data_IF_024960623799
#
_entry.id   IF_024960623799
#
_cell.length_a   1.000
_cell.length_b   1.000
_cell.length_c   1.000
_cell.angle_alpha   90.00
_cell.angle_beta   90.00
_cell.angle_gamma   90.00
#
_symmetry.space_group_name_H-M   'P 1'
#
loop_
_entity.id
_entity.type
_entity.pdbx_description
1 polymer ?
#
# COMPACT_ATOMS: atom_id res chain seq x y z
N UNK A 1 63.68 34.99 -10.91
CA UNK A 1 62.36 35.07 -10.46
C UNK A 1 61.40 34.95 -11.83
N UNK A 2 61.36 34.88 -12.79
CA UNK A 2 60.33 34.31 -14.28
C UNK A 2 60.15 32.94 -14.62
N UNK A 3 61.05 32.02 -13.46
CA UNK A 3 60.71 30.60 -14.02
C UNK A 3 59.88 30.01 -12.87
N UNK A 4 60.17 30.91 -11.52
CA UNK A 4 59.21 29.76 -10.18
C UNK A 4 57.99 30.62 -10.49
N UNK A 5 57.72 31.75 -11.00
CA UNK A 5 55.68 31.85 -11.43
C UNK A 5 55.22 31.27 -12.32
N UNK A 6 55.58 30.46 -13.05
CA UNK A 6 55.15 29.36 -14.18
C UNK A 6 54.76 28.23 -13.17
N UNK A 7 55.50 27.59 -12.06
CA UNK A 7 55.55 26.17 -11.79
C UNK A 7 54.11 26.31 -10.64
N UNK A 8 54.25 27.58 -9.87
CA UNK A 8 53.02 27.88 -9.10
C UNK A 8 51.41 28.17 -9.77
N UNK A 9 51.77 28.96 -10.83
CA UNK A 9 50.09 28.78 -11.86
C UNK A 9 49.84 27.55 -12.01
N UNK A 10 50.83 26.20 -12.39
CA UNK A 10 50.76 24.72 -13.17
C UNK A 10 49.47 24.08 -11.30
N UNK A 11 50.87 23.95 -10.34
CA UNK A 11 49.65 23.42 -9.34
C UNK A 11 48.41 24.16 -8.90
N UNK A 12 48.11 25.26 -9.19
CA UNK A 12 46.72 26.30 -9.18
C UNK A 12 45.81 25.77 -9.95
N UNK A 13 45.87 24.96 -11.56
CA UNK A 13 45.29 24.47 -12.08
C UNK A 13 44.92 23.24 -11.42
N UNK A 14 45.58 22.56 -11.80
CA UNK A 14 45.47 21.13 -11.11
C UNK A 14 44.79 20.82 -9.98
N UNK A 15 44.38 21.58 -8.96
CA UNK A 15 43.34 21.53 -8.13
C UNK A 15 42.03 21.70 -8.20
N UNK A 16 41.79 22.57 -9.32
CA UNK A 16 39.85 22.86 -9.86
C UNK A 16 40.16 21.75 -10.74
N UNK A 17 40.46 20.53 -11.06
CA UNK A 17 39.90 19.24 -11.42
C UNK A 17 39.55 18.33 -10.53
N UNK A 18 39.68 18.56 -9.07
CA UNK A 18 38.63 17.79 -8.29
C UNK A 18 37.43 18.04 -8.06
N UNK A 19 37.15 19.64 -8.72
CA UNK A 19 35.16 20.14 -8.59
C UNK A 19 34.69 19.34 -9.72
N UNK A 20 35.20 18.38 -10.35
CA UNK A 20 34.46 17.56 -11.47
C UNK A 20 33.98 16.06 -10.93
N UNK A 21 33.69 15.58 -10.13
CA UNK A 21 33.42 14.09 -9.57
C UNK A 21 31.54 14.44 -9.15
N UNK A 22 31.31 14.12 -10.38
CA UNK A 22 29.62 13.84 -10.62
C UNK A 22 29.11 13.42 -9.45
N UNK A 23 28.12 14.22 -9.51
CA UNK A 23 27.41 14.10 -8.01
C UNK A 23 27.23 12.65 -7.41
N UNK A 24 26.50 12.12 -8.27
CA UNK A 24 26.76 10.25 -8.41
C UNK A 24 27.69 9.52 -7.73
N UNK A 25 29.34 9.90 -8.30
CA UNK A 25 30.42 9.07 -7.72
C UNK A 25 30.92 10.39 -6.30
N UNK A 26 30.23 11.25 -5.75
CA UNK A 26 30.61 11.44 -4.04
C UNK A 26 29.31 10.75 -3.88
N UNK A 27 27.80 10.46 -3.99
CA UNK A 27 27.34 9.98 -3.14
C UNK A 27 27.14 8.46 -3.28
N UNK A 28 28.01 7.41 -4.07
CA UNK A 28 28.69 6.32 -3.87
C UNK A 28 29.45 6.01 -2.86
N UNK A 29 30.13 7.34 -2.58
CA UNK A 29 31.18 6.76 -1.09
C UNK A 29 30.55 7.04 0.32
N UNK A 30 30.72 6.57 0.76
CA UNK A 30 29.89 6.04 2.57
C UNK A 30 30.28 7.07 2.91
N UNK A 31 31.11 7.40 3.41
CA UNK A 31 31.87 8.54 4.29
C UNK A 31 31.52 10.15 4.20
N UNK A 32 32.04 10.03 2.71
CA UNK A 32 31.21 11.30 1.71
C UNK A 32 29.60 11.54 2.24
N UNK A 33 28.99 10.75 1.79
CA UNK A 33 27.55 10.77 1.99
C UNK A 33 27.13 11.38 3.40
N UNK A 34 27.59 10.26 4.36
CA UNK A 34 27.69 10.38 5.55
C UNK A 34 27.90 11.72 6.31
N UNK A 35 29.18 12.28 5.99
CA UNK A 35 29.45 14.10 5.92
C UNK A 35 28.57 14.80 5.26
N UNK A 36 27.85 14.76 4.25
CA UNK A 36 26.61 15.36 3.32
C UNK A 36 25.87 15.46 4.30
N UNK A 37 24.78 14.20 4.39
CA UNK A 37 23.72 14.09 5.33
C UNK A 37 23.91 14.56 6.93
N UNK A 38 25.17 14.74 7.46
CA UNK A 38 25.77 14.95 8.74
C UNK A 38 25.69 17.12 8.61
N UNK A 39 25.94 17.56 7.64
CA UNK A 39 25.97 18.54 6.95
C UNK A 39 24.86 19.24 6.88
N UNK A 40 24.05 18.57 6.47
CA UNK A 40 22.46 19.15 6.03
C UNK A 40 21.65 18.63 7.19
N UNK A 41 21.88 17.75 8.34
CA UNK A 41 21.13 17.64 9.21
C UNK A 41 21.06 18.89 10.26
N UNK A 42 22.62 18.91 10.27
CA UNK A 42 22.99 20.48 11.18
C UNK A 42 22.97 21.75 11.06
N UNK A 43 22.15 21.67 9.56
CA UNK A 43 21.84 23.14 9.48
C UNK A 43 20.38 23.07 9.23
N UNK A 44 20.12 24.69 10.20
CA UNK A 44 18.65 24.79 10.17
C UNK A 44 17.34 24.70 8.60
N UNK A 45 18.44 25.78 7.95
CA UNK A 45 18.19 26.38 6.70
C UNK A 45 17.76 24.98 5.59
N UNK A 46 19.32 24.13 5.32
CA UNK A 46 19.61 23.28 4.66
C UNK A 46 18.52 22.14 4.91
N UNK A 47 18.24 21.51 6.07
CA UNK A 47 17.37 20.71 6.51
C UNK A 47 15.95 20.83 6.41
N UNK A 48 15.41 22.09 7.02
CA UNK A 48 13.99 22.39 6.08
C UNK A 48 13.71 22.29 4.81
N UNK A 49 14.76 22.30 4.01
CA UNK A 49 14.50 22.65 2.57
C UNK A 49 14.69 21.18 1.89
N UNK A 50 15.17 20.19 2.67
CA UNK A 50 15.50 18.89 2.41
C UNK A 50 14.16 18.16 2.56
N UNK A 51 13.71 18.67 3.92
CA UNK A 51 12.18 18.50 4.48
C UNK A 51 11.25 18.52 3.32
N UNK A 52 11.62 19.67 3.09
CA UNK A 52 10.26 20.52 1.87
C UNK A 52 10.44 19.76 0.83
N UNK A 53 11.78 19.49 0.59
CA UNK A 53 12.02 18.56 -1.10
C UNK A 53 11.85 17.34 -0.84
N UNK A 54 11.39 16.63 -0.03
CA UNK A 54 11.58 14.83 0.64
C UNK A 54 9.26 15.04 0.06
N UNK A 55 8.94 16.32 1.29
CA UNK A 55 7.23 15.91 1.26
C UNK A 55 6.69 16.74 -0.22
N UNK A 56 7.55 17.12 -0.81
CA UNK A 56 7.12 17.69 -2.09
C UNK A 56 7.29 16.44 -3.37
N UNK A 57 8.03 15.30 -3.27
CA UNK A 57 8.61 14.53 -4.04
C UNK A 57 7.51 13.34 -3.73
N UNK A 58 7.38 12.88 -4.91
CA UNK A 58 6.14 11.59 -5.22
C UNK A 58 6.85 10.61 -4.01
N UNK A 59 8.34 10.10 -3.84
CA UNK A 59 8.81 9.13 -3.40
C UNK A 59 8.70 9.25 -1.67
N UNK A 60 8.81 10.75 -1.22
CA UNK A 60 9.50 10.94 -0.27
C UNK A 60 7.64 10.99 0.66
N UNK A 61 6.69 11.65 -0.56
CA UNK A 61 5.06 11.41 0.16
C UNK A 61 4.87 9.74 0.29
N UNK A 62 5.54 9.29 -0.48
CA UNK A 62 4.86 7.64 -0.50
C UNK A 62 5.59 6.91 1.05
N UNK A 63 7.09 7.62 1.07
CA UNK A 63 8.17 6.86 2.17
C UNK A 63 7.31 7.37 3.59
N UNK A 64 6.77 8.33 3.55
CA UNK A 64 5.65 9.28 4.70
C UNK A 64 4.83 8.73 4.84
N UNK A 65 4.24 7.89 3.86
CA UNK A 65 2.61 7.12 4.28
C UNK A 65 3.25 6.06 4.73
N UNK A 66 3.83 5.35 4.26
CA UNK A 66 4.25 4.12 4.95
C UNK A 66 4.35 4.25 6.36
N UNK A 67 5.38 4.95 6.89
CA UNK A 67 5.43 5.05 7.93
C UNK A 67 4.15 5.76 8.91
N UNK A 68 3.50 6.47 8.48
CA UNK A 68 2.68 7.04 8.91
C UNK A 68 1.15 6.51 8.77
N UNK A 69 1.27 5.85 7.81
CA UNK A 69 -0.17 4.04 7.70
C UNK A 69 0.06 3.03 8.96
N UNK A 70 1.47 3.11 9.07
CA UNK A 70 1.49 2.17 10.51
C UNK A 70 0.82 2.96 11.91
N UNK A 71 1.38 4.20 11.80
CA UNK A 71 0.98 4.89 13.09
C UNK A 71 -0.58 5.48 13.00
N UNK A 72 -0.86 5.63 11.82
CA UNK A 72 -2.33 6.03 11.56
C UNK A 72 -2.98 4.71 11.85
N UNK A 73 -2.99 3.71 11.51
CA UNK A 73 -3.66 2.39 11.83
C UNK A 73 -3.10 2.11 13.11
N UNK A 74 -2.52 2.41 14.00
CA UNK A 74 -1.99 1.97 15.39
C UNK A 74 -3.19 3.00 16.52
N UNK A 75 -2.84 4.00 16.12
CA UNK A 75 -3.97 5.05 16.71
C UNK A 75 -5.69 4.87 16.26
N UNK A 76 -5.73 4.21 15.34
CA UNK A 76 -7.36 4.08 14.56
C UNK A 76 -7.21 2.74 15.72
N UNK A 77 -6.96 2.14 16.10
CA UNK A 77 -6.91 0.90 17.03
C UNK A 77 -6.93 1.24 18.51
N UNK A 78 -6.27 2.28 19.22
CA UNK A 78 -6.08 3.04 20.25
C UNK A 78 -7.35 3.91 20.33
N UNK A 79 -8.34 4.32 19.37
CA UNK A 79 -9.76 5.09 19.38
C UNK A 79 -10.53 4.36 18.84
N UNK A 80 -10.89 3.20 20.06
CA UNK A 80 -12.21 2.68 19.46
C UNK A 80 -13.79 3.98 19.23
N UNK A 81 -13.83 4.83 19.82
CA UNK A 81 -14.86 5.72 19.20
C UNK A 81 -14.78 6.34 17.80
N UNK A 82 -13.38 6.27 17.41
CA UNK A 82 -13.53 7.18 16.14
C UNK A 82 -14.16 5.83 14.84
N UNK A 83 -13.37 4.66 15.68
CA UNK A 83 -13.75 3.48 14.52
C UNK A 83 -15.14 3.47 14.28
N UNK A 84 -16.16 3.13 15.79
CA UNK A 84 -17.81 3.64 16.05
C UNK A 84 -18.03 4.28 15.15
N UNK A 85 -17.64 5.75 14.96
CA UNK A 85 -18.62 6.79 14.33
C UNK A 85 -18.22 6.70 12.90
N UNK A 86 -17.21 6.11 12.25
CA UNK A 86 -16.99 5.90 11.08
C UNK A 86 -17.84 4.70 10.51
N UNK A 87 -18.24 3.79 11.16
CA UNK A 87 -18.74 2.26 10.95
C UNK A 87 -19.95 2.89 10.56
N UNK A 88 -20.93 3.64 10.82
CA UNK A 88 -22.21 3.74 10.02
C UNK A 88 -21.96 4.12 8.64
N UNK A 89 -21.44 5.34 8.59
CA UNK A 89 -20.62 5.92 7.32
C UNK A 89 -20.37 4.96 6.15
N UNK A 90 -19.13 3.66 6.79
CA UNK A 90 -18.51 2.99 5.88
C UNK A 90 -19.51 1.74 5.63
N UNK A 91 -20.65 1.63 6.53
CA UNK A 91 -22.08 0.95 5.98
C UNK A 91 -22.55 1.59 5.13
N UNK A 92 -23.30 2.85 5.22
CA UNK A 92 -23.81 3.64 3.72
C UNK A 92 -23.14 3.51 2.62
N UNK A 93 -21.75 3.49 2.54
CA UNK A 93 -21.08 3.68 1.20
C UNK A 93 -21.14 2.11 0.88
N UNK A 94 -20.85 1.65 1.56
CA UNK A 94 -21.21 -0.21 0.85
C UNK A 94 -22.64 -0.54 0.72
N UNK A 95 -23.27 0.00 1.20
CA UNK A 95 -24.76 -0.14 0.43
C UNK A 95 -25.30 0.65 -0.54
N UNK A 96 -24.65 1.90 -0.50
CA UNK A 96 -25.53 2.59 -1.79
C UNK A 96 -24.10 2.75 -2.90
N UNK A 97 -23.00 1.27 -2.61
CA UNK A 97 -22.29 0.92 -3.81
C UNK A 97 -21.84 -0.77 -3.46
N UNK A 98 -23.00 -1.45 -4.42
CA UNK A 98 -23.39 -2.89 -4.29
C UNK A 98 -21.71 -3.26 -5.40
N UNK A 99 -20.98 -2.32 -6.21
CA UNK A 99 -20.30 -3.21 -6.89
C UNK A 99 -18.69 -2.95 -5.55
N UNK A 100 -18.49 -2.18 -4.89
CA UNK A 100 -17.56 -2.21 -3.82
C UNK A 100 -18.01 -3.40 -3.20
N UNK A 101 -19.22 -3.81 -2.68
CA UNK A 101 -19.36 -4.58 -1.84
C UNK A 101 -19.30 -6.16 -2.39
N UNK A 102 -19.60 -6.71 -4.26
CA UNK A 102 -19.09 -7.50 -5.07
C UNK A 102 -17.71 -7.59 -4.83
N UNK A 103 -16.83 -6.19 -5.12
CA UNK A 103 -15.43 -6.54 -5.43
C UNK A 103 -14.36 -7.06 -4.23
N UNK A 104 -15.13 -6.36 -2.85
CA UNK A 104 -14.60 -7.04 -1.62
C UNK A 104 -14.93 -8.33 -1.12
N UNK A 105 -16.16 -8.91 -1.85
CA UNK A 105 -16.27 -10.07 -1.41
C UNK A 105 -15.56 -11.16 -2.16
N UNK A 106 -15.63 -10.58 -3.51
CA UNK A 106 -14.80 -11.45 -4.48
C UNK A 106 -13.19 -11.59 -4.23
N UNK A 107 -12.24 -10.30 -3.69
CA UNK A 107 -11.30 -10.82 -2.93
C UNK A 107 -11.14 -11.30 -2.00
N UNK A 108 -11.96 -11.10 -0.71
CA UNK A 108 -12.09 -12.19 0.46
C UNK A 108 -12.04 -14.02 -0.40
N UNK A 109 -12.72 -14.09 -1.17
CA UNK A 109 -13.40 -15.28 -1.92
C UNK A 109 -12.03 -15.72 -2.70
N UNK A 110 -11.17 -15.12 -3.22
CA UNK A 110 -9.79 -15.44 -4.35
C UNK A 110 -8.64 -16.00 -3.15
N UNK A 111 -8.64 -14.97 -2.10
CA UNK A 111 -8.01 -15.32 -0.71
C UNK A 111 -8.25 -16.44 -0.25
N UNK A 112 -9.17 -16.65 0.31
CA UNK A 112 -10.28 -18.04 0.76
C UNK A 112 -9.74 -19.21 -0.30
N UNK A 113 -9.84 -18.91 -1.27
CA UNK A 113 -9.41 -20.01 -2.61
C UNK A 113 -8.17 -20.51 -2.41
N UNK A 114 -7.07 -19.61 -1.87
CA UNK A 114 -5.86 -20.39 -1.81
C UNK A 114 -5.60 -21.14 -0.31
N UNK A 115 -6.47 -20.96 0.51
CA UNK A 115 -6.07 -21.14 2.27
C UNK A 115 -6.98 -21.79 2.83
N UNK A 116 -6.83 -23.09 2.60
CA UNK A 116 -7.43 -24.31 3.15
C UNK A 116 -8.05 -24.13 4.76
N UNK A 117 -7.62 -23.33 5.27
CA UNK A 117 -8.28 -23.25 6.75
C UNK A 117 -9.08 -21.86 6.75
N UNK A 118 -9.26 -21.01 6.22
CA UNK A 118 -10.23 -20.21 6.14
C UNK A 118 -11.24 -20.67 5.22
N UNK A 119 -10.97 -21.40 4.05
CA UNK A 119 -11.68 -22.17 3.17
C UNK A 119 -13.01 -23.24 4.49
N UNK A 120 -12.19 -23.94 5.24
CA UNK A 120 -12.49 -24.58 6.09
C UNK A 120 -13.66 -23.68 7.05
N UNK A 121 -12.71 -22.92 7.61
CA UNK A 121 -13.61 -22.43 8.26
C UNK A 121 -15.06 -21.33 7.91
N UNK A 122 -15.01 -21.06 6.92
CA UNK A 122 -16.02 -20.13 5.95
C UNK A 122 -17.23 -21.03 5.66
N UNK A 123 -16.65 -22.45 5.17
CA UNK A 123 -17.70 -23.56 5.16
C UNK A 123 -18.24 -24.09 6.04
N UNK A 124 -17.83 -24.12 7.50
CA UNK A 124 -18.20 -24.42 8.58
C UNK A 124 -19.44 -23.89 9.02
N UNK A 125 -18.93 -22.13 9.18
CA UNK A 125 -19.48 -20.93 9.59
C UNK A 125 -21.11 -21.09 9.00
N UNK A 126 -21.01 -21.29 7.53
CA UNK A 126 -22.20 -21.69 7.18
C UNK A 126 -22.67 -22.48 7.34
N UNK A 127 -22.65 -23.83 7.30
CA UNK A 127 -23.09 -24.76 8.29
C UNK A 127 -23.82 -24.83 9.16
N UNK A 128 -23.14 -23.94 10.22
CA UNK A 128 -23.38 -23.53 11.60
C UNK A 128 -24.34 -22.86 11.73
N UNK A 129 -24.53 -22.20 10.58
CA UNK A 129 -25.70 -21.54 10.71
C UNK A 129 -27.21 -21.45 10.01
N UNK A 130 -28.05 -22.26 11.02
CA UNK A 130 -29.15 -22.74 10.66
C UNK A 130 -29.74 -22.13 9.79
N UNK A 131 -30.52 -20.54 9.64
CA UNK A 131 -30.80 -20.08 8.33
C UNK A 131 -30.67 -20.17 6.98
N UNK A 132 -29.24 -20.16 7.16
CA UNK A 132 -28.28 -20.19 5.78
C UNK A 132 -28.68 -21.45 5.08
N UNK A 133 -28.46 -22.52 6.19
CA UNK A 133 -28.66 -24.11 5.68
C UNK A 133 -30.51 -24.16 5.45
N UNK A 134 -31.17 -23.82 6.11
CA UNK A 134 -32.41 -23.81 5.18
C UNK A 134 -32.71 -22.73 4.14
N UNK A 135 -31.70 -21.53 3.50
CA UNK A 135 -31.85 -20.96 2.71
C UNK A 135 -31.26 -21.95 1.39
N UNK A 136 -30.34 -22.62 2.15
CA UNK A 136 -29.55 -23.38 0.49
C UNK A 136 -30.12 -24.09 0.52
N UNK A 137 -31.27 -25.58 1.74
CA UNK A 137 -32.12 -26.43 0.93
C UNK A 137 -33.71 -25.76 0.24
N UNK A 138 -33.56 -24.93 0.30
CA UNK A 138 -34.89 -23.69 -0.47
C UNK A 138 -34.32 -23.89 -1.78
N UNK A 139 -33.33 -23.24 -2.05
CA UNK A 139 -32.85 -23.11 -3.63
C UNK A 139 -32.61 -24.38 -4.22
N UNK A 140 -32.00 -25.03 -3.28
CA UNK A 140 -31.64 -26.80 -4.15
C UNK A 140 -32.79 -27.17 -4.80
N UNK A 141 -34.38 -27.08 -3.09
CA UNK A 141 -35.63 -28.07 -3.93
C UNK A 141 -36.64 -26.69 -5.07
N UNK A 142 -36.07 -25.61 -5.22
CA UNK A 142 -36.73 -24.82 -6.18
C UNK A 142 -35.98 -25.61 -7.45
N UNK A 143 -34.57 -25.31 -7.83
CA UNK A 143 -33.78 -25.87 -8.46
C UNK A 143 -33.82 -26.55 -9.42
N UNK A 144 -34.28 -28.20 -8.24
CA UNK A 144 -34.84 -29.09 -8.53
C UNK A 144 -36.13 -29.74 -9.61
N UNK A 145 -37.04 -28.66 -8.78
CA UNK A 145 -38.49 -28.30 -9.09
C UNK A 145 -38.42 -27.63 -10.94
N UNK A 146 -37.78 -26.44 -11.17
CA UNK A 146 -37.59 -26.06 -12.27
C UNK A 146 -36.91 -26.80 -13.13
N UNK A 147 -35.83 -27.44 -12.62
CA UNK A 147 -35.12 -28.73 -13.66
C UNK A 147 -36.39 -29.77 -14.06
N UNK A 148 -37.67 -30.55 -13.31
CA UNK A 148 -38.26 -31.11 -13.53
C UNK A 148 -39.43 -30.60 -14.06
N UNK A 149 -39.71 -29.64 -14.52
CA UNK A 149 -40.67 -28.80 -15.51
C UNK A 149 -40.02 -28.89 -16.76
N UNK A 150 -38.26 -28.71 -16.31
CA UNK A 150 -38.06 -28.35 -18.03
C UNK A 150 -38.17 -29.53 -18.69
N UNK A 151 -37.85 -31.07 -18.03
CA UNK A 151 -38.15 -31.72 -18.69
C UNK A 151 -39.32 -32.50 -18.45
N UNK A 152 -40.63 -32.40 -18.73
CA UNK A 152 -41.92 -32.05 -19.09
C UNK A 152 -41.65 -31.63 -20.42
N UNK A 153 -41.14 -30.72 -20.67
CA UNK A 153 -41.59 -29.84 -22.00
C UNK A 153 -41.07 -30.69 -23.43
N UNK A 154 -39.83 -31.37 -22.92
CA UNK A 154 -39.11 -32.20 -23.56
C UNK A 154 -40.09 -34.00 -24.09
N UNK A 155 -41.04 -34.17 -23.17
CA UNK A 155 -41.86 -35.85 -23.67
C UNK A 155 -43.44 -35.45 -23.89
N UNK A 156 -43.45 -34.50 -24.56
CA UNK A 156 -44.33 -34.13 -25.42
C UNK A 156 -44.02 -33.82 -26.96
N UNK A 157 -43.65 -34.50 -27.35
CA UNK A 157 -43.33 -34.97 -29.05
C UNK A 157 -43.28 -36.11 -29.22
#
# INVERSE_FOLDING_TARGET
>A
MKTLQKFVFAFGLVGLLYSCQSTNQVLSKSEKRTGIMNTIANDEIMSKEMMGALMNSKNGKMMMMKEHHVTMMEKMKENPEMMKSMMPEMMKMMKDNPDMMKGMMKGMMEKAKNDDAMMFDMCKSMMDNPEMMKMMEKMKAEKMDMSKMKGMDKKSK
#
